data_IF_452839073954
#
_entry.id   IF_452839073954
#
_cell.length_a   1.000
_cell.length_b   1.000
_cell.length_c   1.000
_cell.angle_alpha   90.00
_cell.angle_beta   90.00
_cell.angle_gamma   90.00
#
_symmetry.space_group_name_H-M   'P 1'
#
loop_
_entity.id
_entity.type
_entity.pdbx_description
1 polymer ?
#
# COMPACT_ATOMS: atom_id res chain seq x y z
N UNK A 1 -14.06 15.64 -5.58
CA UNK A 1 -14.06 14.43 -6.59
C UNK A 1 -14.30 13.67 -7.72
N UNK A 2 -13.62 13.66 -8.58
CA UNK A 2 -14.24 13.20 -10.10
C UNK A 2 -14.73 12.02 -10.22
N UNK A 3 -15.73 11.53 -10.52
CA UNK A 3 -16.76 10.38 -10.94
C UNK A 3 -15.04 9.29 -11.39
N UNK A 4 -15.29 8.19 -10.95
CA UNK A 4 -14.47 7.11 -11.75
C UNK A 4 -14.85 5.67 -11.45
N UNK A 5 -14.43 4.76 -12.48
CA UNK A 5 -14.79 3.27 -12.25
C UNK A 5 -14.08 2.24 -10.89
N UNK A 6 -14.56 1.67 -10.77
CA UNK A 6 -13.58 0.42 -9.81
C UNK A 6 -13.56 -0.53 -9.93
N UNK A 7 -12.36 -1.43 -10.42
CA UNK A 7 -12.18 -3.02 -10.48
C UNK A 7 -11.38 -3.53 -9.39
N UNK A 8 -11.61 -4.58 -9.28
CA UNK A 8 -11.13 -5.69 -8.18
C UNK A 8 -9.74 -6.45 -9.09
N UNK A 9 -8.80 -5.88 -9.19
CA UNK A 9 -8.28 -7.57 -9.75
C UNK A 9 -8.22 -8.27 -9.11
N UNK A 10 -7.33 -9.73 -9.73
CA UNK A 10 -7.37 -11.04 -9.46
C UNK A 10 -6.13 -11.39 -8.80
N UNK A 11 -5.29 -11.10 -10.22
CA UNK A 11 -3.42 -11.26 -10.03
C UNK A 11 -2.98 -10.01 -9.97
N UNK A 12 -1.61 -9.65 -9.08
CA UNK A 12 -1.09 -8.63 -9.38
C UNK A 12 -0.57 -8.23 -10.91
N UNK A 13 -0.49 -9.75 -12.15
CA UNK A 13 -0.14 -9.34 -13.31
C UNK A 13 -1.50 -8.69 -13.69
N UNK A 14 -2.63 -9.33 -13.99
CA UNK A 14 -3.98 -8.45 -13.99
C UNK A 14 -3.90 -7.09 -13.55
N UNK A 15 -3.82 -6.37 -12.57
CA UNK A 15 -4.00 -5.59 -12.12
C UNK A 15 -2.72 -4.54 -12.34
N UNK A 16 -1.59 -4.89 -12.96
CA UNK A 16 -0.51 -4.05 -13.91
C UNK A 16 -1.10 -4.20 -15.05
N UNK A 17 -1.66 -4.86 -15.93
CA UNK A 17 -2.44 -4.92 -17.21
C UNK A 17 -3.53 -3.43 -17.13
N UNK A 18 -4.35 -3.96 -16.20
CA UNK A 18 -5.54 -3.26 -16.17
C UNK A 18 -5.14 -1.56 -16.44
N UNK A 19 -4.22 -1.80 -15.04
CA UNK A 19 -3.51 -0.07 -15.33
C UNK A 19 -2.96 0.42 -16.40
N UNK A 20 -2.11 -0.69 -17.06
CA UNK A 20 -1.56 -0.63 -18.48
C UNK A 20 -2.41 0.15 -19.67
N UNK A 21 -3.62 -0.93 -19.38
CA UNK A 21 -4.14 -0.22 -20.63
C UNK A 21 -4.99 0.54 -20.08
N UNK A 22 -5.61 1.67 -19.25
CA UNK A 22 -6.71 2.53 -19.08
C UNK A 22 -5.68 3.79 -18.27
N UNK A 23 -5.40 4.58 -19.61
CA UNK A 23 -4.78 5.99 -19.03
C UNK A 23 -5.95 6.93 -18.13
N UNK A 24 -4.70 6.97 -16.93
CA UNK A 24 -5.20 7.67 -15.74
C UNK A 24 -5.84 6.85 -14.66
N UNK A 25 -5.38 5.65 -14.84
CA UNK A 25 -5.60 4.38 -14.05
C UNK A 25 -4.75 4.65 -13.09
N UNK A 26 -5.44 4.16 -11.34
CA UNK A 26 -4.40 4.39 -10.37
C UNK A 26 -4.84 2.82 -9.65
N UNK A 27 -3.47 2.28 -9.08
CA UNK A 27 -3.86 1.63 -8.12
C UNK A 27 -4.37 1.98 -6.79
N UNK A 28 -5.33 1.30 -6.08
CA UNK A 28 -6.22 1.90 -4.56
C UNK A 28 -5.46 0.78 -4.10
N UNK A 29 -4.46 0.85 -2.63
CA UNK A 29 -4.09 0.33 -1.18
C UNK A 29 -5.09 0.69 -0.42
N UNK A 30 -4.53 1.04 0.66
CA UNK A 30 -5.00 1.70 2.06
C UNK A 30 -5.81 2.52 1.76
N UNK A 31 -5.82 3.94 1.05
CA UNK A 31 -6.77 4.93 0.27
C UNK A 31 -6.31 6.23 1.24
N UNK A 32 -5.35 6.17 2.19
CA UNK A 32 -5.19 6.83 3.24
C UNK A 32 -4.60 8.37 2.46
N UNK A 33 -3.77 7.75 1.66
CA UNK A 33 -3.24 9.43 1.32
C UNK A 33 -3.88 9.37 -0.19
N UNK A 34 -4.31 8.39 -1.19
CA UNK A 34 -5.15 8.68 -2.67
C UNK A 34 -6.25 9.02 -3.05
N UNK A 35 -7.10 8.96 -1.45
CA UNK A 35 -8.45 9.36 -1.77
C UNK A 35 -8.86 10.78 -0.82
N UNK A 36 -7.52 11.14 -0.38
CA UNK A 36 -7.82 12.20 0.42
C UNK A 36 -7.00 13.63 -0.70
N UNK A 37 -5.88 12.99 -1.80
CA UNK A 37 -5.24 13.78 -2.75
C UNK A 37 -6.74 13.96 -3.71
N UNK A 38 -7.66 13.07 -3.67
CA UNK A 38 -8.70 12.76 -4.60
C UNK A 38 -9.78 14.13 -4.35
N UNK A 39 -10.15 13.83 -3.22
CA UNK A 39 -11.46 15.09 -2.28
C UNK A 39 -10.90 15.79 -2.70
N UNK A 40 -9.34 16.97 -3.21
CA UNK A 40 -8.96 17.88 -3.45
C UNK A 40 -8.68 18.05 -4.72
N UNK A 41 -9.14 16.90 -5.57
CA UNK A 41 -8.73 16.71 -6.96
C UNK A 41 -7.49 17.01 -7.44
N UNK A 42 -6.59 16.78 -6.13
CA UNK A 42 -4.95 16.93 -7.10
C UNK A 42 -4.36 15.71 -7.37
N UNK A 43 -4.92 14.25 -7.20
CA UNK A 43 -4.97 13.65 -8.24
C UNK A 43 -6.78 13.02 -8.67
N UNK A 44 -7.13 12.85 -10.08
CA UNK A 44 -8.03 12.76 -11.09
C UNK A 44 -8.07 11.59 -11.60
N UNK A 45 -8.09 10.34 -10.79
CA UNK A 45 -7.77 9.53 -11.70
C UNK A 45 -9.19 8.55 -12.29
N UNK A 46 -9.26 8.22 -13.71
CA UNK A 46 -10.61 7.97 -14.30
C UNK A 46 -10.86 6.46 -13.83
N UNK A 47 -10.17 5.37 -13.35
CA UNK A 47 -10.45 4.51 -13.13
C UNK A 47 -9.42 3.96 -11.84
N UNK A 48 -10.04 3.30 -11.12
CA UNK A 48 -9.34 3.01 -9.59
C UNK A 48 -9.54 1.35 -9.23
N UNK A 49 -8.02 0.92 -9.31
CA UNK A 49 -7.74 -0.99 -9.43
C UNK A 49 -7.62 -0.88 -7.93
N UNK A 50 -8.78 -1.57 -7.41
CA UNK A 50 -8.04 -2.20 -6.34
C UNK A 50 -7.23 -3.28 -6.00
N UNK A 51 -6.50 -3.37 -5.25
CA UNK A 51 -5.04 -4.53 -5.12
C UNK A 51 -5.04 -5.59 -3.69
N UNK A 52 -6.21 -5.11 -2.77
CA UNK A 52 -5.89 -5.33 -1.73
C UNK A 52 -6.41 -6.65 -1.40
N UNK A 53 -6.87 -8.03 -2.40
CA UNK A 53 -7.17 -9.47 -2.28
C UNK A 53 -5.90 -9.73 -3.31
N UNK A 54 -4.81 -9.16 -3.43
CA UNK A 54 -3.82 -9.56 -3.68
C UNK A 54 -2.62 -10.86 -3.45
N UNK A 55 -3.15 -11.11 -2.13
CA UNK A 55 -1.80 -11.60 -0.98
C UNK A 55 -0.73 -11.38 -1.18
N UNK A 56 -0.72 -9.79 -1.43
CA UNK A 56 0.69 -9.12 -1.34
C UNK A 56 0.76 -9.11 0.20
N UNK A 57 0.53 -9.44 1.19
CA UNK A 57 0.82 -8.75 2.52
C UNK A 57 1.38 -9.72 3.58
N UNK A 58 2.58 -10.91 3.25
CA UNK A 58 3.13 -11.22 3.75
C UNK A 58 4.43 -10.80 4.41
N UNK A 59 5.10 -11.04 5.17
CA UNK A 59 6.63 -11.00 5.56
C UNK A 59 7.61 -12.42 5.98
N UNK A 60 8.10 -12.56 4.61
CA UNK A 60 8.63 -14.18 5.32
C UNK A 60 10.47 -13.62 4.81
N UNK A 61 10.35 -14.36 5.27
CA UNK A 61 12.17 -14.94 4.89
C UNK A 61 13.26 -14.84 4.15
N UNK A 62 14.29 -14.24 3.89
CA UNK A 62 15.10 -14.89 2.15
C UNK A 62 15.79 -16.22 2.55
N UNK A 63 16.23 -16.47 1.02
CA UNK A 63 17.34 -17.63 1.41
C UNK A 63 18.59 -16.83 1.92
N UNK A 64 18.75 -15.47 1.72
CA UNK A 64 19.95 -14.70 1.72
C UNK A 64 19.95 -14.29 3.16
N UNK A 65 18.94 -14.77 4.36
CA UNK A 65 19.06 -13.91 5.61
C UNK A 65 18.08 -12.99 5.59
N UNK A 66 18.07 -12.54 4.73
CA UNK A 66 16.67 -11.03 5.04
C UNK A 66 15.62 -11.23 5.02
N UNK A 67 14.66 -10.37 4.63
CA UNK A 67 13.14 -10.56 5.36
C UNK A 67 12.81 -9.56 3.63
N UNK A 68 11.51 -10.53 3.31
CA UNK A 68 10.92 -9.94 1.94
C UNK A 68 9.14 -9.29 2.48
N UNK A 69 9.15 -7.89 2.45
CA UNK A 69 7.48 -7.47 2.96
C UNK A 69 7.11 -7.13 1.77
N UNK A 70 5.95 -7.69 1.77
CA UNK A 70 5.24 -7.71 1.26
C UNK A 70 4.28 -6.08 0.95
N UNK A 71 4.08 -5.44 -0.18
CA UNK A 71 3.84 -4.29 -0.47
C UNK A 71 2.18 -3.97 0.23
N UNK A 72 1.51 -4.97 0.19
CA UNK A 72 0.31 -4.71 1.61
C UNK A 72 0.16 -5.37 2.44
N UNK A 73 1.39 -5.19 3.52
CA UNK A 73 1.39 -5.74 4.87
C UNK A 73 1.31 -3.83 5.47
N UNK A 74 0.54 -4.36 6.37
CA UNK A 74 -0.24 -2.47 6.67
C UNK A 74 0.76 -2.22 7.77
N UNK A 75 1.20 -1.25 7.79
CA UNK A 75 2.48 -0.54 8.75
C UNK A 75 2.05 -0.67 9.78
N UNK A 76 0.77 -0.77 10.76
CA UNK A 76 0.39 -1.84 11.99
C UNK A 76 1.52 -3.28 12.13
N UNK A 77 1.07 -4.07 10.93
CA UNK A 77 1.86 -5.04 10.83
C UNK A 77 2.98 -5.53 10.99
N UNK A 78 3.70 -4.85 10.09
CA UNK A 78 5.42 -4.28 9.61
C UNK A 78 6.05 -3.96 10.97
N UNK A 79 5.03 -2.67 11.80
CA UNK A 79 5.83 -2.30 13.17
C UNK A 79 5.71 -3.15 14.19
N UNK A 80 5.07 -4.21 14.34
CA UNK A 80 4.47 -4.94 15.24
C UNK A 80 4.85 -6.63 14.95
N UNK A 81 5.76 -7.14 13.90
CA UNK A 81 6.41 -8.62 13.50
C UNK A 81 7.98 -8.46 14.24
N UNK A 82 7.60 -9.50 14.91
CA UNK A 82 8.96 -9.52 15.78
C UNK A 82 10.55 -9.51 15.31
N UNK A 83 10.50 -9.93 13.73
CA UNK A 83 11.86 -9.99 13.49
C UNK A 83 12.09 -8.69 12.88
N UNK A 84 11.29 -7.75 12.72
CA UNK A 84 11.39 -6.68 11.86
C UNK A 84 11.60 -5.97 13.32
N UNK A 85 10.84 -5.88 14.58
CA UNK A 85 11.21 -5.14 16.11
C UNK A 85 12.86 -5.54 16.24
N UNK A 86 13.17 -6.99 16.33
CA UNK A 86 14.65 -7.21 17.11
C UNK A 86 15.51 -7.46 15.75
N UNK A 87 15.98 -7.12 14.53
CA UNK A 87 16.69 -7.01 13.38
C UNK A 87 16.66 -6.02 12.52
N UNK A 88 15.56 -4.84 12.67
CA UNK A 88 15.82 -3.96 11.98
C UNK A 88 14.39 -3.29 12.39
N UNK A 89 15.11 -2.80 13.78
CA UNK A 89 14.12 -2.17 15.22
C UNK A 89 14.24 -0.32 14.65
N UNK A 90 14.84 -0.34 13.54
CA UNK A 90 14.63 1.10 12.96
C UNK A 90 13.34 1.42 11.89
N UNK A 91 13.04 0.45 11.68
CA UNK A 91 11.84 0.83 10.64
C UNK A 91 10.79 0.45 11.61
N UNK A 92 10.67 -0.88 12.44
CA UNK A 92 9.73 -0.39 13.20
C UNK A 92 9.19 1.12 13.92
N UNK A 93 10.69 1.53 14.46
CA UNK A 93 10.71 3.07 14.63
C UNK A 93 10.06 4.23 14.22
N UNK A 94 10.35 3.49 12.99
CA UNK A 94 10.20 5.16 11.79
C UNK A 94 8.43 5.33 11.69
N UNK A 95 7.94 3.59 11.58
CA UNK A 95 6.81 3.68 11.39
C UNK A 95 5.55 3.86 12.58
N UNK A 96 5.58 3.37 14.12
CA UNK A 96 5.07 4.44 14.80
C UNK A 96 5.55 5.73 15.04
N UNK A 97 6.38 6.50 14.73
CA UNK A 97 6.41 7.70 14.74
C UNK A 97 6.20 8.66 14.03
N UNK A 98 5.11 7.96 12.94
CA UNK A 98 4.10 9.02 12.10
C UNK A 98 2.93 8.34 11.96
N UNK A 99 2.06 8.99 11.78
CA UNK A 99 0.94 9.13 11.64
C UNK A 99 0.21 8.68 12.98
N UNK A 100 -1.29 8.25 12.82
CA UNK A 100 -2.25 7.88 13.91
C UNK A 100 -2.05 6.10 13.61
N UNK A 101 -2.59 5.84 15.01
CA UNK A 101 -2.78 4.47 14.88
C UNK A 101 -4.04 3.76 13.82
N UNK A 102 -4.84 4.53 13.83
CA UNK A 102 -6.23 3.78 12.37
C UNK A 102 -5.29 4.40 11.02
N UNK A 103 -4.25 5.36 10.97
CA UNK A 103 -4.19 5.77 9.50
C UNK A 103 -2.95 4.27 9.11
N UNK A 104 -2.29 4.31 10.57
CA UNK A 104 -1.70 2.59 10.21
C UNK A 104 -1.82 1.70 9.85
N UNK A 105 -3.50 1.34 10.93
CA UNK A 105 -3.94 0.33 10.37
C UNK A 105 -4.45 -0.14 8.67
N UNK A 106 -4.30 1.45 8.12
CA UNK A 106 -4.76 1.13 6.53
C UNK A 106 -3.75 1.09 5.86
N UNK A 107 -2.76 1.78 6.40
CA UNK A 107 -1.11 2.09 4.97
C UNK A 107 -0.74 0.90 4.74
N UNK A 108 -0.06 0.86 3.79
CA UNK A 108 0.24 -0.34 3.34
C UNK A 108 1.55 0.27 3.25
N UNK A 109 2.67 -0.97 3.09
CA UNK A 109 4.14 -0.71 3.04
C UNK A 109 4.12 -0.09 1.48
N UNK A 110 3.74 0.03 0.07
CA UNK A 110 3.85 0.38 -0.88
C UNK A 110 3.14 1.24 -1.09
N UNK A 111 2.12 1.61 -0.07
CA UNK A 111 0.76 2.95 0.13
C UNK A 111 2.13 4.25 0.68
N UNK A 112 2.95 3.71 1.64
CA UNK A 112 3.49 4.54 2.19
C UNK A 112 4.83 5.11 2.03
N UNK A 113 5.63 4.14 0.81
CA UNK A 113 6.08 4.44 0.00
C UNK A 113 6.26 5.76 -1.07
N UNK A 114 5.08 5.33 -1.54
CA UNK A 114 4.26 6.50 -2.96
C UNK A 114 3.45 7.68 -2.13
N UNK A 115 3.66 7.92 -1.13
CA UNK A 115 2.52 8.79 -0.73
C UNK A 115 3.57 10.48 -0.67
N UNK A 116 2.64 11.13 -1.25
CA UNK A 116 3.06 12.86 -1.43
C UNK A 116 3.07 13.27 -0.23
N UNK A 117 3.51 14.49 -0.01
CA UNK A 117 3.38 15.45 1.06
C UNK A 117 3.23 16.92 0.40
#
# INVERSE_FOLDING_TARGET
>A
MRSFTYERARTPADAARIVASHPGARFLAGGTNLLDLMKLEVETPTHLVDVQDLKLDRIEPTDAGGLRIGAFVSNTALASDERVRRDYGVLSRAIVAGASGQLRNKATTAGNLLQRT
#
